data_IF_475514426608
#
_entry.id   IF_475514426608
#
_cell.length_a   1.000
_cell.length_b   1.000
_cell.length_c   1.000
_cell.angle_alpha   90.00
_cell.angle_beta   90.00
_cell.angle_gamma   90.00
#
_symmetry.space_group_name_H-M   'P 1'
#
loop_
_entity.id
_entity.type
_entity.pdbx_description
1 polymer ?
#
# COMPACT_ATOMS: atom_id res chain seq x y z
N UNK A 1 -0.69 19.34 -8.99
CA UNK A 1 -1.79 18.48 -8.40
C UNK A 1 -1.11 17.41 -7.74
N UNK A 2 -2.00 17.42 -5.94
CA UNK A 2 -1.31 16.17 -5.39
C UNK A 2 -1.06 15.28 -5.52
N UNK A 3 0.38 14.61 -5.50
CA UNK A 3 1.15 13.04 -6.03
C UNK A 3 0.26 12.16 -5.25
N UNK A 4 -0.20 10.88 -6.00
CA UNK A 4 -0.48 10.06 -4.51
C UNK A 4 0.36 8.70 -5.05
N UNK A 5 0.68 8.08 -3.61
CA UNK A 5 1.09 7.19 -3.49
C UNK A 5 0.25 6.19 -2.75
N UNK A 6 0.54 5.07 -3.28
CA UNK A 6 0.26 3.82 -2.54
C UNK A 6 1.24 3.29 -2.30
N UNK A 7 0.85 2.10 -1.14
CA UNK A 7 2.10 1.25 -1.02
C UNK A 7 1.60 -0.17 -1.01
N UNK A 8 2.32 -0.81 -1.58
CA UNK A 8 2.05 -2.43 -1.34
C UNK A 8 2.79 -2.94 -0.24
N UNK A 9 2.00 -3.72 0.67
CA UNK A 9 2.70 -4.70 1.82
C UNK A 9 1.93 -6.15 1.58
N UNK A 10 2.62 -7.09 1.37
CA UNK A 10 2.08 -8.39 1.70
C UNK A 10 3.17 -9.18 1.87
N UNK A 11 3.20 -10.81 2.55
CA UNK A 11 3.99 -11.58 3.03
C UNK A 11 3.82 -12.67 2.13
N UNK A 12 2.78 -12.71 1.29
CA UNK A 12 2.47 -14.26 0.62
C UNK A 12 2.15 -13.51 -0.77
N UNK A 13 2.17 -12.22 -1.29
CA UNK A 13 1.71 -11.72 -2.43
C UNK A 13 3.26 -11.10 -3.84
N UNK A 14 3.41 -11.46 -4.65
CA UNK A 14 4.25 -10.46 -5.52
C UNK A 14 3.72 -9.40 -5.49
N UNK A 15 4.44 -8.53 -5.30
CA UNK A 15 4.43 -6.92 -5.97
C UNK A 15 4.80 -7.01 -7.52
N UNK A 16 5.35 -7.80 -8.43
CA UNK A 16 5.99 -7.10 -9.63
C UNK A 16 4.50 -7.24 -10.61
N UNK A 17 3.58 -8.35 -10.37
CA UNK A 17 2.52 -7.94 -10.97
C UNK A 17 1.78 -6.90 -10.99
N UNK A 18 1.68 -6.09 -9.97
CA UNK A 18 0.78 -5.15 -9.23
C UNK A 18 1.59 -3.84 -9.84
N UNK A 19 2.88 -3.78 -9.38
CA UNK A 19 3.74 -2.55 -10.19
C UNK A 19 3.54 -2.22 -11.56
N UNK A 20 3.43 -3.43 -12.24
CA UNK A 20 3.61 -3.82 -13.57
C UNK A 20 2.09 -3.31 -14.32
N UNK A 21 1.43 -3.41 -12.95
CA UNK A 21 -0.05 -2.98 -13.53
C UNK A 21 -0.25 -1.21 -13.80
N UNK A 22 0.54 -0.71 -12.41
CA UNK A 22 0.14 0.63 -12.22
C UNK A 22 0.64 1.13 -12.99
N UNK A 23 2.17 0.90 -13.27
CA UNK A 23 3.04 1.26 -13.96
C UNK A 23 2.03 1.93 -15.62
N UNK A 24 1.30 0.76 -15.86
CA UNK A 24 0.77 0.59 -17.25
C UNK A 24 -0.88 1.21 -17.50
N UNK A 25 -1.70 1.28 -16.39
CA UNK A 25 -3.04 1.83 -16.07
C UNK A 25 -2.78 3.15 -15.43
N UNK A 26 -2.05 3.58 -14.26
CA UNK A 26 -2.11 4.38 -13.48
C UNK A 26 -0.63 4.95 -13.09
N UNK A 27 -0.04 5.34 -14.70
CA UNK A 27 1.19 6.26 -14.38
C UNK A 27 1.32 7.18 -13.43
N UNK A 28 0.58 7.98 -12.98
CA UNK A 28 -0.07 9.05 -12.41
C UNK A 28 -0.21 8.90 -10.41
N UNK A 29 0.44 7.47 -10.49
CA UNK A 29 0.27 6.73 -8.76
C UNK A 29 1.66 6.70 -9.12
N UNK A 30 2.27 6.89 -7.82
CA UNK A 30 3.36 6.43 -7.32
C UNK A 30 3.30 5.03 -6.33
N UNK A 31 3.97 4.08 -7.00
CA UNK A 31 3.88 2.69 -6.48
C UNK A 31 5.31 2.42 -6.00
N UNK A 32 5.00 2.09 -4.48
CA UNK A 32 6.20 1.72 -3.19
C UNK A 32 5.99 0.39 -2.75
N UNK A 33 6.83 0.07 -2.02
CA UNK A 33 6.78 -1.84 -1.82
C UNK A 33 7.32 -1.62 -0.41
N UNK A 34 6.78 -2.52 0.42
CA UNK A 34 7.08 -2.27 1.73
C UNK A 34 8.70 -3.00 2.08
N UNK A 35 9.46 -3.55 2.60
CA UNK A 35 9.68 -1.87 3.46
C UNK A 35 10.28 -0.45 3.11
N UNK A 36 10.36 -0.51 1.44
CA UNK A 36 10.96 0.60 0.84
C UNK A 36 9.93 1.63 0.62
N UNK A 37 9.32 2.16 1.84
CA UNK A 37 8.57 2.81 1.83
C UNK A 37 8.65 4.45 1.54
N UNK A 38 9.69 5.32 2.06
CA UNK A 38 10.07 6.63 1.91
C UNK A 38 9.63 6.89 3.01
N UNK A 39 9.48 8.39 2.74
CA UNK A 39 8.25 9.41 3.61
C UNK A 39 6.98 8.42 3.85
N UNK A 40 6.89 8.22 5.06
CA UNK A 40 5.12 7.63 5.24
C UNK A 40 4.06 8.83 5.35
N UNK A 41 4.71 10.06 4.96
CA UNK A 41 3.28 11.04 4.89
C UNK A 41 3.21 11.07 3.55
N UNK A 42 4.11 10.89 2.52
CA UNK A 42 3.83 10.83 1.14
C UNK A 42 2.43 9.95 1.39
N UNK A 43 2.60 8.80 1.37
CA UNK A 43 1.75 7.34 1.63
C UNK A 43 0.02 7.97 1.75
N UNK A 44 -0.59 7.59 0.98
CA UNK A 44 -2.56 8.32 0.97
C UNK A 44 -3.06 6.98 0.66
N UNK A 45 -2.37 5.58 0.03
CA UNK A 45 -3.02 4.86 0.14
C UNK A 45 -2.53 3.29 0.40
N UNK A 46 -2.96 2.25 0.82
CA UNK A 46 -2.04 1.34 1.54
C UNK A 46 -3.21 0.16 0.60
N UNK A 47 -2.30 -0.79 -0.25
CA UNK A 47 -2.83 -2.42 -0.97
C UNK A 47 -2.09 -3.39 -0.08
N UNK A 48 -3.07 -3.54 0.94
CA UNK A 48 -2.06 -4.77 1.56
C UNK A 48 -2.64 -5.92 2.28
N UNK A 49 -2.40 -7.34 2.65
CA UNK A 49 -2.22 -8.46 3.73
C UNK A 49 -1.38 -8.18 4.32
N UNK A 50 -1.83 -9.17 5.84
CA UNK A 50 -1.12 -9.53 7.01
C UNK A 50 0.11 -8.70 6.97
N UNK A 51 0.38 -7.23 7.41
CA UNK A 51 1.39 -6.14 7.36
C UNK A 51 2.13 -6.48 9.02
N UNK A 52 3.40 -5.93 9.26
CA UNK A 52 3.24 -5.78 10.56
C UNK A 52 2.62 -4.79 11.25
N UNK A 53 2.52 -4.98 12.46
CA UNK A 53 1.95 -3.78 13.45
C UNK A 53 2.37 -3.00 13.60
N UNK A 54 1.31 -1.75 13.89
CA UNK A 54 2.39 -0.52 13.98
C UNK A 54 2.37 0.54 12.41
N UNK A 55 2.94 -0.46 11.48
CA UNK A 55 3.15 0.35 10.01
C UNK A 55 2.14 0.97 9.69
N UNK A 56 0.80 0.63 9.64
CA UNK A 56 -0.33 1.89 9.15
C UNK A 56 -0.47 3.05 10.12
N UNK A 57 -0.07 2.95 11.46
CA UNK A 57 0.02 3.98 12.56
C UNK A 57 0.77 5.14 11.96
N UNK A 58 2.04 4.73 11.31
CA UNK A 58 2.93 5.61 10.89
C UNK A 58 2.57 6.34 9.40
N UNK A 59 0.90 5.87 8.92
CA UNK A 59 0.71 6.43 7.46
C UNK A 59 0.10 7.61 7.44
N UNK A 60 0.28 8.87 8.26
CA UNK A 60 -0.57 9.56 8.76
C UNK A 60 -1.72 10.48 7.88
N UNK A 61 -1.22 10.38 6.17
CA UNK A 61 -1.96 10.67 5.41
C UNK A 61 -3.04 9.73 4.77
N UNK A 62 -2.61 8.59 4.84
CA UNK A 62 -3.75 7.66 4.72
C UNK A 62 -5.15 7.87 4.05
N UNK A 63 -5.86 7.95 3.68
CA UNK A 63 -6.77 8.11 2.72
C UNK A 63 -7.87 6.80 2.97
N UNK A 64 -7.32 5.13 2.04
CA UNK A 64 -7.97 4.39 2.14
C UNK A 64 -7.12 3.53 2.29
N UNK A 65 -7.59 2.28 2.59
CA UNK A 65 -6.82 0.62 2.53
C UNK A 65 -7.29 -0.29 1.94
N UNK A 66 -6.87 -0.85 1.09
CA UNK A 66 -7.65 -2.03 0.16
C UNK A 66 -7.02 -3.20 0.53
N UNK A 67 -7.80 -4.28 0.99
CA UNK A 67 -7.15 -5.73 1.03
C UNK A 67 -6.97 -6.30 0.20
N UNK A 68 -6.22 -7.14 0.10
CA UNK A 68 -5.68 -8.23 -1.17
C UNK A 68 -6.67 -9.09 -1.00
N UNK A 69 -7.23 -9.66 0.33
CA UNK A 69 -8.31 -10.76 0.01
C UNK A 69 -9.52 -10.43 0.38
N UNK A 70 -10.79 -11.38 0.88
CA UNK A 70 -12.00 -11.29 1.17
C UNK A 70 -12.50 -11.14 3.07
N UNK A 71 -11.44 -11.17 3.24
CA UNK A 71 -11.14 -11.51 5.14
C UNK A 71 -10.43 -10.07 5.55
N UNK A 72 -10.32 -9.78 6.20
CA UNK A 72 -10.03 -8.75 7.05
C UNK A 72 -9.62 -8.48 8.20
N UNK A 73 -9.74 -10.01 8.96
CA UNK A 73 -9.88 -10.16 10.24
C UNK A 73 -7.99 -9.36 10.45
N UNK A 74 -6.99 -9.57 9.99
CA UNK A 74 -5.84 -9.25 10.28
C UNK A 74 -5.84 -7.79 9.98
N UNK A 75 -6.42 -6.95 9.72
CA UNK A 75 -6.29 -5.59 10.12
C UNK A 75 -7.10 -4.90 11.17
N UNK A 76 -8.23 -5.85 11.75
CA UNK A 76 -8.69 -5.04 12.76
C UNK A 76 -8.20 -5.36 14.05
N UNK A 77 -6.94 -6.09 14.43
CA UNK A 77 -7.23 -6.71 15.38
C UNK A 77 -5.32 -5.44 16.01
#
# INVERSE_FOLDING_TARGET
MARRTILFASNIDDPAPWKALFARERPDIEFRIWPDMGDPQDITHALIWRIPNGVLALLKNLKAIFSLGAGIDQIIV
#
